data_IF_902752528819
#
_entry.id   IF_902752528819
#
_cell.length_a   1.000
_cell.length_b   1.000
_cell.length_c   1.000
_cell.angle_alpha   90.00
_cell.angle_beta   90.00
_cell.angle_gamma   90.00
#
_symmetry.space_group_name_H-M   'P 1'
#
loop_
_entity.id
_entity.type
_entity.pdbx_description
1 polymer ?
#
# COMPACT_ATOMS: atom_id res chain seq x y z
N UNK A 1 -58.25 -11.19 2.85
CA UNK A 1 -58.08 -12.03 3.73
C UNK A 1 -57.09 -12.58 2.72
N UNK A 2 -55.98 -12.33 2.96
CA UNK A 2 -54.64 -13.32 2.13
C UNK A 2 -54.14 -14.39 2.99
N UNK A 3 -54.29 -16.01 3.15
CA UNK A 3 -54.59 -16.84 4.00
C UNK A 3 -52.52 -16.93 4.83
N UNK A 4 -52.18 -17.31 5.84
CA UNK A 4 -51.53 -16.66 6.55
C UNK A 4 -50.10 -17.82 5.67
N UNK A 5 -50.56 -18.78 4.95
CA UNK A 5 -49.49 -19.72 4.04
C UNK A 5 -48.58 -19.02 3.01
N UNK A 6 -49.01 -18.06 2.14
CA UNK A 6 -48.22 -17.95 0.69
C UNK A 6 -47.18 -16.55 1.44
N UNK A 7 -48.27 -15.63 2.79
CA UNK A 7 -46.86 -14.42 3.26
C UNK A 7 -45.82 -14.95 3.70
N UNK A 8 -45.96 -16.48 4.80
CA UNK A 8 -44.85 -17.22 5.51
C UNK A 8 -43.88 -17.45 4.59
N UNK A 9 -44.05 -18.16 2.94
CA UNK A 9 -43.40 -18.86 1.82
C UNK A 9 -42.48 -17.68 1.38
N UNK A 10 -43.25 -16.71 1.13
CA UNK A 10 -42.72 -15.48 0.48
C UNK A 10 -41.32 -14.71 1.28
N UNK A 11 -41.83 -14.66 2.60
CA UNK A 11 -41.55 -14.24 3.70
C UNK A 11 -40.21 -14.88 3.88
N UNK A 12 -39.88 -15.94 3.98
CA UNK A 12 -38.90 -17.11 3.98
C UNK A 12 -38.16 -16.86 3.13
N UNK A 13 -38.63 -17.21 1.64
CA UNK A 13 -37.74 -17.14 0.27
C UNK A 13 -37.26 -15.46 0.88
N UNK A 14 -37.09 -14.35 0.47
CA UNK A 14 -36.89 -13.50 0.55
C UNK A 14 -35.72 -13.55 1.75
N UNK A 15 -36.00 -13.72 2.91
CA UNK A 15 -34.68 -14.21 3.53
C UNK A 15 -33.71 -14.57 3.71
N UNK A 16 -34.09 -15.95 2.68
CA UNK A 16 -32.89 -16.87 2.43
C UNK A 16 -32.23 -16.06 1.40
N UNK A 17 -32.79 -15.10 0.02
CA UNK A 17 -32.13 -14.77 -0.86
C UNK A 17 -31.07 -13.37 -0.08
N UNK A 18 -31.73 -12.46 0.78
CA UNK A 18 -31.37 -11.35 1.68
C UNK A 18 -29.62 -12.10 2.01
N UNK A 19 -29.95 -13.32 2.62
CA UNK A 19 -28.84 -13.98 3.41
C UNK A 19 -27.74 -14.59 2.43
N UNK A 20 -27.95 -14.86 1.36
CA UNK A 20 -27.13 -15.50 0.61
C UNK A 20 -26.72 -14.58 -0.43
N UNK A 21 -27.27 -13.39 -1.05
CA UNK A 21 -26.34 -12.37 -1.49
C UNK A 21 -25.45 -11.58 -0.08
N UNK A 22 -26.21 -11.77 0.87
CA UNK A 22 -25.21 -11.10 2.00
C UNK A 22 -23.77 -11.82 2.47
N UNK A 23 -23.57 -13.08 2.36
CA UNK A 23 -22.68 -13.68 2.10
C UNK A 23 -21.84 -14.33 0.92
N UNK A 24 -22.33 -13.69 0.06
CA UNK A 24 -21.77 -13.79 -1.72
C UNK A 24 -21.47 -12.31 -1.61
N UNK A 25 -21.88 -11.17 -0.81
CA UNK A 25 -21.36 -9.75 -1.13
C UNK A 25 -19.98 -9.98 0.09
N UNK A 26 -20.13 -10.04 0.89
CA UNK A 26 -18.99 -10.27 1.92
C UNK A 26 -17.82 -11.07 1.62
N UNK A 27 -17.82 -12.25 0.84
CA UNK A 27 -16.98 -13.06 0.38
C UNK A 27 -16.14 -12.54 -0.80
N UNK A 28 -16.91 -11.86 -1.62
CA UNK A 28 -16.66 -11.10 -3.00
C UNK A 28 -15.51 -10.02 -2.33
N UNK A 29 -16.19 -9.19 -1.36
CA UNK A 29 -15.60 -7.47 -0.91
C UNK A 29 -14.52 -7.89 -0.74
N UNK A 30 -14.10 -9.02 0.50
CA UNK A 30 -13.38 -9.69 0.99
C UNK A 30 -12.14 -9.81 0.23
N UNK A 31 -12.26 -10.62 -0.52
CA UNK A 31 -11.57 -11.48 -1.69
C UNK A 31 -11.03 -10.01 -2.43
N UNK A 32 -11.72 -9.22 -2.86
CA UNK A 32 -11.27 -7.83 -3.96
C UNK A 32 -9.97 -7.26 -3.11
N UNK A 33 -10.57 -7.12 -1.90
CA UNK A 33 -9.84 -6.24 -0.96
C UNK A 33 -8.25 -6.63 -0.73
N UNK A 34 -8.14 -7.86 -0.29
CA UNK A 34 -6.89 -8.94 -0.27
C UNK A 34 -6.18 -8.63 -1.88
N UNK A 35 -7.03 -9.05 -3.08
CA UNK A 35 -6.18 -8.99 -4.31
C UNK A 35 -5.51 -7.31 -4.10
N UNK A 36 -6.47 -6.43 -4.08
CA UNK A 36 -6.08 -5.04 -4.59
C UNK A 36 -4.87 -4.58 -3.39
N UNK A 37 -4.79 -4.90 -2.00
CA UNK A 37 -3.80 -4.92 -0.78
C UNK A 37 -2.53 -5.74 -1.36
N UNK A 38 -2.85 -6.72 -2.47
CA UNK A 38 -1.25 -7.44 -2.76
C UNK A 38 -0.88 -6.87 -3.90
N UNK A 39 -1.88 -6.37 -4.98
CA UNK A 39 -1.55 -5.33 -5.66
C UNK A 39 -0.38 -4.24 -4.87
N UNK A 40 -1.00 -3.53 -4.26
CA UNK A 40 -0.23 -2.28 -3.77
C UNK A 40 0.86 -2.34 -3.39
N UNK A 41 1.46 -3.49 -2.79
CA UNK A 41 2.46 -4.21 -2.14
C UNK A 41 3.42 -4.21 -2.78
N UNK A 42 2.73 -5.16 -3.81
CA UNK A 42 3.86 -5.57 -5.03
C UNK A 42 4.11 -4.22 -6.10
N UNK A 43 3.64 -3.45 -6.30
CA UNK A 43 3.80 -2.35 -6.74
C UNK A 43 4.91 -1.22 -5.98
N UNK A 44 4.71 -1.17 -4.82
CA UNK A 44 5.39 -0.28 -3.73
C UNK A 44 6.53 -1.38 -4.09
N UNK A 45 6.93 -2.44 -3.83
CA UNK A 45 8.28 -3.19 -3.88
C UNK A 45 8.70 -3.12 -5.41
N UNK A 46 8.48 -3.48 -6.14
CA UNK A 46 8.89 -3.18 -7.83
C UNK A 46 9.40 -1.73 -8.26
N UNK A 47 8.71 -0.95 -7.78
CA UNK A 47 9.06 0.64 -7.42
C UNK A 47 10.23 0.99 -6.97
N UNK A 48 10.08 0.49 -5.48
CA UNK A 48 11.97 0.15 -4.08
C UNK A 48 13.16 -0.03 -5.23
N UNK A 49 12.53 -1.13 -6.15
CA UNK A 49 13.93 -2.09 -6.89
C UNK A 49 13.74 -1.16 -8.24
N UNK A 50 13.47 -0.41 -8.44
CA UNK A 50 13.14 0.53 -9.71
C UNK A 50 14.37 1.97 -9.76
N UNK A 51 13.51 2.19 -8.10
CA UNK A 51 14.67 3.64 -7.13
C UNK A 51 16.27 3.23 -7.36
N UNK A 52 15.90 1.70 -6.61
CA UNK A 52 18.04 1.57 -6.38
C UNK A 52 18.22 1.30 -7.31
N UNK A 53 17.76 0.86 -8.22
CA UNK A 53 18.45 0.05 -10.08
C UNK A 53 18.97 1.80 -10.63
N UNK A 54 17.62 2.89 -10.58
CA UNK A 54 18.04 3.55 -11.38
C UNK A 54 19.11 4.89 -10.55
N UNK A 55 19.35 4.47 -9.11
CA UNK A 55 20.06 5.38 -8.55
C UNK A 55 21.69 4.79 -8.07
N UNK A 56 21.33 3.43 -8.53
CA UNK A 56 22.94 2.15 -8.14
C UNK A 56 24.39 2.84 -8.82
N UNK A 57 24.17 3.64 -9.76
CA UNK A 57 25.27 4.01 -10.60
C UNK A 57 25.26 5.13 -10.01
N UNK A 58 24.19 6.19 -9.74
CA UNK A 58 25.20 7.62 -9.00
C UNK A 58 25.38 7.50 -7.51
N UNK A 59 24.97 6.43 -6.92
CA UNK A 59 25.48 5.76 -5.61
C UNK A 59 27.10 5.30 -5.96
N UNK A 60 27.40 4.48 -6.71
CA UNK A 60 28.76 4.43 -6.82
C UNK A 60 29.96 5.37 -7.45
N UNK A 61 29.51 6.31 -7.97
CA UNK A 61 29.56 7.76 -7.93
C UNK A 61 29.68 8.29 -6.98
N UNK A 62 29.05 8.40 -5.86
CA UNK A 62 28.72 9.24 -4.83
C UNK A 62 28.39 10.82 -5.08
N UNK A 63 27.36 10.70 -6.70
CA UNK A 63 26.97 11.82 -7.13
C UNK A 63 25.38 12.42 -5.77
N UNK A 64 25.96 13.12 -4.70
CA UNK A 64 24.51 13.18 -4.26
C UNK A 64 23.63 14.67 -5.14
N UNK A 65 24.00 15.21 -5.66
CA UNK A 65 23.34 16.31 -6.84
C UNK A 65 22.50 15.41 -7.06
N UNK A 66 22.88 14.45 -8.17
CA UNK A 66 22.14 13.54 -8.86
C UNK A 66 20.79 12.90 -8.26
N UNK A 67 21.44 12.06 -7.45
CA UNK A 67 20.48 10.87 -6.29
C UNK A 67 19.39 12.23 -5.60
N UNK A 68 19.46 13.12 -5.21
CA UNK A 68 18.45 14.05 -4.45
C UNK A 68 17.54 14.78 -5.81
N UNK A 69 18.20 14.81 -7.32
CA UNK A 69 17.01 15.31 -8.28
C UNK A 69 16.05 13.91 -8.37
N UNK A 70 17.10 12.82 -8.49
CA UNK A 70 16.27 11.74 -8.86
C UNK A 70 14.82 11.31 -7.81
N UNK A 71 15.33 11.31 -6.94
CA UNK A 71 14.67 11.38 -5.93
C UNK A 71 13.26 12.30 -5.78
N UNK A 72 13.67 13.44 -5.69
CA UNK A 72 12.53 14.50 -5.53
C UNK A 72 11.42 14.72 -6.92
N UNK A 73 12.04 13.69 -8.21
CA UNK A 73 11.46 13.64 -9.35
C UNK A 73 10.68 12.74 -9.39
N UNK A 74 11.23 11.33 -8.44
CA UNK A 74 10.19 10.46 -8.49
C UNK A 74 8.85 10.74 -7.18
N UNK A 75 9.25 11.23 -6.43
CA UNK A 75 8.36 11.69 -5.37
C UNK A 75 7.43 12.86 -5.91
N UNK A 76 7.27 13.59 -6.75
CA UNK A 76 6.51 14.32 -7.43
C UNK A 76 5.35 13.60 -8.96
N UNK A 77 5.50 12.28 -8.67
CA UNK A 77 4.76 11.83 -9.26
C UNK A 77 3.19 11.69 -8.22
N UNK A 78 2.14 11.72 -9.10
CA UNK A 78 0.70 11.96 -8.59
C UNK A 78 0.49 11.06 -7.55
N UNK A 79 0.76 9.56 -7.75
CA UNK A 79 0.53 8.06 -7.30
C UNK A 79 1.89 7.94 -5.54
N UNK A 80 2.99 8.64 -5.74
CA UNK A 80 4.18 8.66 -4.85
C UNK A 80 3.86 9.29 -3.32
N UNK A 81 3.56 8.87 -2.73
CA UNK A 81 3.41 9.57 -1.44
C UNK A 81 4.58 10.43 -0.46
N UNK A 82 5.52 9.44 -0.78
CA UNK A 82 6.96 9.99 -0.34
C UNK A 82 7.93 8.66 -1.05
N UNK A 83 9.38 9.18 -0.98
CA UNK A 83 10.36 8.41 -1.20
C UNK A 83 11.59 8.62 -0.34
N UNK A 84 12.01 7.69 0.81
CA UNK A 84 12.69 7.92 1.66
C UNK A 84 13.69 6.66 1.28
N UNK A 85 15.26 7.70 1.42
CA UNK A 85 16.29 6.06 1.98
C UNK A 85 16.56 6.30 2.67
N UNK A 86 17.05 5.49 3.35
CA UNK A 86 17.62 5.30 4.75
C UNK A 86 18.81 4.51 4.53
N UNK A 87 19.89 4.83 5.62
CA UNK A 87 21.40 4.22 6.04
C UNK A 87 20.94 3.02 6.82
N UNK A 88 22.06 2.25 7.21
CA UNK A 88 22.29 1.06 7.85
C UNK A 88 21.62 1.20 9.35
N UNK A 89 22.11 2.55 9.89
CA UNK A 89 21.49 3.25 11.12
C UNK A 89 19.74 3.83 11.21
N UNK A 90 19.12 3.79 10.17
CA UNK A 90 17.68 4.28 10.37
C UNK A 90 17.62 5.33 9.82
N UNK A 91 18.17 6.51 9.62
CA UNK A 91 18.41 7.49 9.40
C UNK A 91 18.13 8.18 7.79
N UNK A 92 17.18 8.73 7.56
CA UNK A 92 16.89 9.24 6.23
C UNK A 92 18.22 10.23 5.34
N UNK A 93 18.59 9.46 4.30
CA UNK A 93 19.70 10.11 4.17
C UNK A 93 19.72 10.76 2.83
N UNK A 94 18.49 10.52 1.74
CA UNK A 94 17.51 10.86 0.90
C UNK A 94 16.17 11.29 1.19
N UNK A 95 15.35 12.27 0.67
CA UNK A 95 14.38 12.13 0.65
C UNK A 95 13.49 12.76 -0.23
N UNK A 96 12.24 12.71 -0.75
CA UNK A 96 11.58 13.71 -2.02
C UNK A 96 10.97 14.75 -0.96
N UNK A 97 10.66 14.57 0.15
CA UNK A 97 11.01 15.93 1.61
C UNK A 97 12.20 15.93 1.92
N UNK A 98 12.55 17.07 1.69
CA UNK A 98 13.55 17.89 2.50
C UNK A 98 13.90 17.60 3.45
N UNK A 99 12.32 17.87 4.58
CA UNK A 99 12.14 18.16 5.69
C UNK A 99 12.43 16.84 6.41
N UNK A 100 12.48 15.69 6.19
CA UNK A 100 12.34 14.27 6.51
C UNK A 100 14.05 13.80 6.11
N UNK A 101 15.39 14.47 5.86
CA UNK A 101 16.49 14.60 5.68
C UNK A 101 17.17 14.63 7.02
N UNK A 102 18.01 13.43 7.50
CA UNK A 102 18.47 13.43 9.33
C UNK A 102 17.82 13.20 9.76
N UNK A 103 16.14 12.82 10.06
CA UNK A 103 15.68 12.03 10.98
C UNK A 103 15.80 10.57 10.71
N UNK A 104 15.96 10.26 11.66
CA UNK A 104 15.79 8.63 11.97
C UNK A 104 14.30 8.11 12.15
N UNK A 105 14.09 7.26 11.56
CA UNK A 105 12.38 6.71 11.40
C UNK A 105 12.45 5.57 12.92
N UNK A 106 11.05 5.81 13.04
CA UNK A 106 10.72 5.08 14.23
C UNK A 106 11.25 3.43 13.97
N UNK A 107 11.85 2.71 14.51
CA UNK A 107 12.57 1.04 14.50
C UNK A 107 11.26 0.57 14.72
N UNK A 108 10.72 0.91 15.93
CA UNK A 108 9.61 0.28 16.36
C UNK A 108 7.91 0.26 15.51
N UNK A 109 8.53 1.10 14.43
CA UNK A 109 6.87 1.20 13.33
C UNK A 109 7.15 -0.23 12.56
N UNK A 110 6.07 -0.69 12.50
CA UNK A 110 5.23 -2.00 11.23
C UNK A 110 6.56 -1.92 10.41
N UNK A 111 6.70 -0.94 9.58
CA UNK A 111 7.51 -1.17 8.15
C UNK A 111 9.39 -1.37 8.78
N UNK A 112 9.45 -1.20 9.93
CA UNK A 112 11.15 -1.29 10.05
C UNK A 112 11.58 -2.27 10.84
N UNK A 113 10.62 -2.56 11.88
CA UNK A 113 10.90 -3.91 12.98
C UNK A 113 11.48 -5.70 12.06
N UNK A 114 10.85 -5.44 10.80
CA UNK A 114 11.57 -6.52 10.01
C UNK A 114 12.97 -6.44 9.18
N UNK A 115 13.64 -5.81 9.63
CA UNK A 115 14.82 -5.35 8.87
C UNK A 115 15.67 -5.01 10.30
N UNK A 116 15.14 -4.13 11.18
CA UNK A 116 15.98 -3.34 12.06
C UNK A 116 15.36 -3.62 13.88
#
# INVERSE_FOLDING_TARGET
>A
MFKKIGFKLSFAVSVATILIIGIYAYINIHSQTDVLLDEVERHSNQLSETVISSTRYEMLLNNRSHISETIRTIGRQAFIQEVRILNKEGITIYSSDSTAIGHTVDKKADACYACH
#
